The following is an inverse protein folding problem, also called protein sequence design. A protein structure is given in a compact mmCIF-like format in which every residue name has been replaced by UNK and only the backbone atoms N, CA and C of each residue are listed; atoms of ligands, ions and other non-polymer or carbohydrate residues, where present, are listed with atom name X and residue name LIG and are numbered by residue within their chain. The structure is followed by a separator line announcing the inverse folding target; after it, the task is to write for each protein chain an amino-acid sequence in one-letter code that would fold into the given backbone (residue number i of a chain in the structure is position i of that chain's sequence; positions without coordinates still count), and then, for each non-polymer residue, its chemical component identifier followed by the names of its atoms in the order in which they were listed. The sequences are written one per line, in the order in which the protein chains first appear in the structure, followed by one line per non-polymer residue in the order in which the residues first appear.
data_IF_447328495402
#
_entry.id   IF_447328495402
#
_cell.length_a   1.000
_cell.length_b   1.000
_cell.length_c   1.000
_cell.angle_alpha   90.00
_cell.angle_beta   90.00
_cell.angle_gamma   90.00
#
_symmetry.space_group_name_H-M   'P 1'
#
loop_
_entity.id
_entity.type
_entity.pdbx_description
1 polymer ?
#
# COMPACT_ATOMS: atom_id res chain seq x y z
N UNK A 1 -2.70 28.70 -2.63
CA UNK A 1 -1.41 28.16 -1.98
C UNK A 1 -0.12 27.79 -3.12
N UNK A 2 0.50 28.90 -2.11
CA UNK A 2 1.69 29.23 -2.41
C UNK A 2 2.75 27.85 -2.45
N UNK A 3 3.46 27.73 -3.36
CA UNK A 3 4.28 26.44 -3.57
C UNK A 3 4.96 26.13 -2.80
N UNK A 4 5.65 27.00 -1.77
CA UNK A 4 6.29 26.76 -0.25
C UNK A 4 5.34 25.84 0.46
N UNK A 5 4.04 26.74 0.47
CA UNK A 5 2.98 25.68 1.17
C UNK A 5 2.63 24.26 0.53
N UNK A 6 2.36 24.45 -0.44
CA UNK A 6 2.27 23.17 -1.17
C UNK A 6 3.26 21.78 -1.29
N UNK A 7 4.68 22.78 -1.03
CA UNK A 7 5.44 21.41 -0.62
C UNK A 7 5.79 20.76 0.76
N UNK A 8 5.47 21.60 1.65
CA UNK A 8 5.51 21.79 3.18
C UNK A 8 4.24 20.49 3.26
N UNK A 9 2.92 20.77 2.88
CA UNK A 9 1.76 19.94 2.93
C UNK A 9 2.47 18.47 2.64
N UNK A 10 3.02 18.47 0.94
CA UNK A 10 3.25 17.04 0.65
C UNK A 10 4.18 16.34 1.14
N UNK A 11 5.04 17.33 2.04
CA UNK A 11 6.03 16.31 3.07
C UNK A 11 5.84 16.16 4.07
N UNK A 12 4.63 16.48 4.73
CA UNK A 12 3.65 15.63 6.01
C UNK A 12 3.01 14.71 5.32
N UNK A 13 2.40 15.02 4.07
CA UNK A 13 1.60 13.43 3.55
C UNK A 13 2.09 12.86 3.67
N UNK A 14 3.28 12.86 2.53
CA UNK A 14 4.23 11.34 2.38
C UNK A 14 5.06 11.19 3.68
N UNK A 15 4.86 11.99 4.71
CA UNK A 15 5.91 11.51 5.59
C UNK A 15 4.96 10.41 6.67
N UNK A 16 3.80 10.26 6.40
CA UNK A 16 2.57 9.42 6.84
C UNK A 16 2.00 8.64 6.53
N UNK A 17 2.42 8.74 5.16
CA UNK A 17 1.35 8.03 4.05
C UNK A 17 0.24 8.29 4.03
N UNK A 18 0.00 9.26 3.88
CA UNK A 18 -1.93 10.06 3.75
C UNK A 18 -2.18 9.55 4.94
N UNK A 19 -2.04 9.46 6.17
CA UNK A 19 -2.99 8.62 7.50
C UNK A 19 -2.71 9.93 8.02
N UNK A 20 -4.25 10.43 8.46
CA UNK A 20 -4.61 11.45 9.33
C UNK A 20 -4.37 11.09 10.38
N UNK A 21 -4.60 9.61 10.93
CA UNK A 21 -4.73 9.14 12.08
C UNK A 21 -3.33 8.90 12.83
N UNK A 22 -2.11 8.78 11.73
CA UNK A 22 -1.10 9.15 11.95
C UNK A 22 -0.53 10.52 12.46
N UNK A 23 -0.85 11.19 11.67
CA UNK A 23 -0.56 13.12 11.63
C UNK A 23 -1.47 13.25 12.97
N UNK A 24 -2.65 12.70 13.17
CA UNK A 24 -3.10 13.10 14.31
C UNK A 24 -2.49 12.73 15.87
N UNK A 25 -2.46 11.72 16.04
CA UNK A 25 -1.14 10.46 17.27
C UNK A 25 -0.08 10.86 17.13
N UNK A 26 0.51 11.70 15.82
CA UNK A 26 2.12 12.82 16.21
C UNK A 26 1.82 14.00 16.58
N UNK A 27 1.07 14.65 16.36
CA UNK A 27 0.02 16.14 16.44
C UNK A 27 0.78 16.94 15.80
N UNK A 28 1.24 16.60 14.30
CA UNK A 28 1.00 17.03 12.89
C UNK A 28 -0.43 17.74 12.17
N UNK A 29 -1.29 17.12 12.56
CA UNK A 29 -2.69 17.07 11.91
C UNK A 29 -3.10 18.08 11.68
N UNK A 30 -3.29 19.14 12.87
CA UNK A 30 -3.47 20.72 12.86
C UNK A 30 -2.74 21.19 11.48
N UNK A 31 -1.46 21.00 11.74
CA UNK A 31 -0.37 21.64 11.06
C UNK A 31 -1.27 21.33 9.63
N UNK A 32 -1.24 20.16 9.30
CA UNK A 32 -1.49 19.86 7.59
C UNK A 32 -2.68 20.05 7.24
N UNK A 33 -3.71 20.24 8.26
CA UNK A 33 -5.28 21.02 7.69
C UNK A 33 -5.18 22.33 7.57
N UNK A 34 -4.38 23.12 7.84
CA UNK A 34 -4.00 24.63 7.45
C UNK A 34 -3.82 24.75 6.18
N UNK A 35 -2.92 23.82 5.55
CA UNK A 35 -2.85 24.17 4.02
C UNK A 35 -3.91 24.19 3.10
N UNK A 36 -5.19 23.21 3.55
CA UNK A 36 -6.42 23.41 3.02
C UNK A 36 -6.18 22.67 1.55
N UNK A 37 -5.55 21.27 1.82
CA UNK A 37 -5.56 20.52 0.72
C UNK A 37 -6.64 19.86 0.44
N UNK A 38 -6.82 20.15 -1.20
CA UNK A 38 -7.68 19.27 -2.16
C UNK A 38 -7.80 18.25 -1.75
N UNK A 39 -8.79 16.98 -1.90
CA UNK A 39 -8.85 15.85 -2.15
C UNK A 39 -8.42 15.25 -3.52
N UNK A 40 -8.42 16.34 -4.63
CA UNK A 40 -7.75 15.87 -5.78
C UNK A 40 -6.12 15.86 -5.65
N UNK A 41 -5.68 16.99 -4.91
CA UNK A 41 -4.45 16.99 -5.06
C UNK A 41 -4.01 15.97 -4.23
N UNK A 42 -4.62 15.24 -2.85
CA UNK A 42 -4.11 14.27 -2.43
C UNK A 42 -4.03 12.77 -3.46
N UNK A 43 -5.45 12.73 -3.65
CA UNK A 43 -5.13 11.90 -4.91
C UNK A 43 -3.98 11.53 -5.69
N UNK A 44 -3.36 12.53 -6.32
CA UNK A 44 -2.18 12.63 -6.91
C UNK A 44 -1.39 12.15 -6.00
N UNK A 45 -1.30 13.09 -5.00
CA UNK A 45 0.03 12.60 -3.72
C UNK A 45 -0.06 10.88 -3.46
N UNK A 46 -1.27 10.80 -3.42
CA UNK A 46 -1.77 9.14 -3.27
C UNK A 46 -0.78 7.82 -4.22
N UNK A 47 -1.36 8.58 -5.79
CA UNK A 47 -0.24 7.80 -6.68
C UNK A 47 0.75 7.51 -6.75
N UNK A 48 1.33 8.88 -6.44
CA UNK A 48 2.70 9.14 -6.13
C UNK A 48 3.04 8.57 -5.21
N UNK A 49 2.48 8.29 -3.95
CA UNK A 49 3.06 7.34 -2.93
C UNK A 49 3.51 5.82 -3.05
N UNK A 50 2.05 5.31 -3.90
CA UNK A 50 1.88 3.80 -4.04
C UNK A 50 2.96 3.21 -5.40
N UNK A 51 3.34 4.54 -6.11
CA UNK A 51 4.93 4.33 -7.23
C UNK A 51 5.48 4.17 -6.47
N UNK A 52 6.24 4.94 -5.21
CA UNK A 52 7.07 4.97 -4.79
C UNK A 52 7.44 3.75 -3.92
N UNK A 53 6.46 3.52 -3.06
CA UNK A 53 6.22 2.19 -2.39
C UNK A 53 6.55 0.73 -2.79
N UNK A 54 5.90 0.71 -4.08
CA UNK A 54 6.30 0.04 -4.88
C UNK A 54 7.37 -0.21 -5.17
N UNK A 55 8.25 0.85 -5.78
CA UNK A 55 9.39 0.59 -5.92
C UNK A 55 10.66 0.10 -4.61
N UNK A 56 10.31 0.34 -3.61
CA UNK A 56 10.46 0.18 -2.17
C UNK A 56 10.44 -1.20 -1.44
N UNK A 57 9.71 -2.05 -2.68
CA UNK A 57 9.48 -3.35 -2.23
C UNK A 57 10.46 -4.31 -1.84
N UNK A 58 10.50 -5.26 -1.67
CA UNK A 58 12.05 -5.63 -1.07
C UNK A 58 11.37 -7.22 0.10
N UNK A 59 11.98 -8.13 -0.51
CA UNK A 59 12.00 -9.88 0.22
C UNK A 59 13.11 -10.00 1.29
N UNK A 60 13.39 -8.87 1.88
CA UNK A 60 14.33 -8.53 2.76
C UNK A 60 14.11 -7.82 4.13
N UNK A 61 12.36 -7.27 3.78
CA UNK A 61 12.06 -6.81 4.29
C UNK A 61 10.30 -6.31 4.08
N UNK A 62 9.49 -6.07 5.33
CA UNK A 62 8.25 -6.01 4.56
C UNK A 62 8.22 -4.43 4.94
N UNK A 63 8.51 -3.29 5.13
CA UNK A 63 7.68 -2.59 5.49
C UNK A 63 7.54 -1.64 3.99
N UNK A 64 7.68 -1.66 3.10
CA UNK A 64 6.87 -0.87 1.86
C UNK A 64 5.98 -1.44 1.90
N UNK A 65 5.58 -3.16 1.72
CA UNK A 65 4.32 -3.70 1.62
C UNK A 65 3.30 -3.84 2.96
N UNK A 66 3.88 -2.96 4.15
CA UNK A 66 3.05 -2.88 5.10
C UNK A 66 2.44 -1.44 5.49
N UNK A 67 3.17 -0.72 4.40
CA UNK A 67 2.84 1.00 3.99
C UNK A 67 1.36 0.65 3.44
N UNK A 68 2.11 0.17 1.76
CA UNK A 68 1.19 -0.34 0.95
C UNK A 68 -0.30 -1.06 1.64
N UNK A 69 -0.17 -1.96 2.21
CA UNK A 69 -1.08 -2.60 2.87
C UNK A 69 -2.44 -1.88 3.40
N UNK A 70 -2.03 -0.33 4.48
CA UNK A 70 -2.13 0.51 5.28
C UNK A 70 -3.28 1.52 3.81
N UNK A 71 -2.41 1.91 3.16
CA UNK A 71 -2.85 2.93 2.23
C UNK A 71 -3.58 2.18 1.56
N UNK A 72 -4.16 1.11 1.19
CA UNK A 72 -5.18 0.22 0.34
C UNK A 72 -6.29 0.51 1.54
N UNK A 73 -6.19 0.41 2.49
CA UNK A 73 -7.87 0.83 3.04
C UNK A 73 -8.18 2.81 2.86
N UNK A 74 -7.43 3.21 2.09
CA UNK A 74 -7.62 4.63 2.05
C UNK A 74 -7.64 5.20 0.47
N UNK A 75 -7.03 4.35 -0.53
CA UNK A 75 -6.83 4.13 -1.39
C UNK A 75 -7.80 3.41 -2.44
N UNK A 76 -7.33 3.10 -3.70
CA UNK A 76 -7.67 2.01 -4.80
C UNK A 76 -7.09 0.85 -4.43
N UNK A 77 -7.51 -0.07 -3.75
CA UNK A 77 -6.86 -1.36 -3.35
C UNK A 77 -6.88 -2.34 -4.33
N UNK A 78 -7.60 -2.59 -5.50
CA UNK A 78 -7.87 -3.46 -5.98
C UNK A 78 -5.67 -2.80 -7.26
N UNK A 79 -5.70 -1.61 -7.24
CA UNK A 79 -4.42 -0.94 -8.16
C UNK A 79 -3.51 -1.48 -7.35
N UNK A 80 -3.41 -1.48 -5.96
CA UNK A 80 -2.26 -1.59 -5.20
C UNK A 80 -2.04 -3.46 -5.19
N UNK A 81 -3.17 -4.35 -5.16
CA UNK A 81 -3.43 -5.83 -4.92
C UNK A 81 -2.41 -5.95 -6.58
N UNK A 82 -2.92 -5.57 -8.02
CA UNK A 82 -2.31 -5.53 -9.06
C UNK A 82 -0.69 -5.05 -9.07
N UNK A 83 -0.21 -4.51 -8.54
CA UNK A 83 1.31 -3.84 -8.72
C UNK A 83 1.76 -4.83 -7.21
N UNK A 84 1.33 -5.02 -6.23
CA UNK A 84 1.74 -5.58 -5.21
C UNK A 84 1.97 -7.38 -5.81
N UNK A 85 1.00 -7.93 -6.27
CA UNK A 85 1.10 -9.63 -6.81
C UNK A 85 2.21 -9.19 -8.04
N UNK A 86 2.15 -8.50 -8.94
CA UNK A 86 3.14 -8.23 -10.03
C UNK A 86 4.36 -8.37 -9.41
N UNK A 87 4.97 -7.88 -8.37
CA UNK A 87 6.13 -7.64 -7.75
C UNK A 87 6.21 -8.97 -6.88
N UNK A 88 5.26 -9.71 -6.47
CA UNK A 88 5.48 -10.60 -5.51
C UNK A 88 5.88 -11.95 -6.51
N UNK A 89 5.23 -12.48 -7.19
CA UNK A 89 5.20 -13.39 -7.89
C UNK A 89 6.66 -13.76 -8.87
N UNK A 90 7.16 -12.49 -9.33
CA UNK A 90 8.61 -12.17 -9.61
C UNK A 90 9.69 -12.83 -8.39
N UNK A 91 9.83 -11.99 -7.20
CA UNK A 91 10.64 -12.30 -6.65
C UNK A 91 10.54 -12.76 -5.09
N UNK A 92 9.12 -13.34 -4.73
CA UNK A 92 9.35 -13.80 -3.15
C UNK A 92 10.08 -15.05 -2.80
N UNK A 93 10.49 -15.69 -4.28
CA UNK A 93 11.85 -17.21 -4.36
C UNK A 93 12.63 -16.55 -3.07
N UNK A 94 13.28 -15.29 -3.64
CA UNK A 94 14.47 -15.12 -2.82
C UNK A 94 13.82 -14.63 -1.19
N UNK A 95 12.69 -14.75 -0.88
CA UNK A 95 12.69 -14.21 0.77
C UNK A 95 12.62 -15.61 1.57
N UNK A 96 12.82 -15.59 2.91
CA UNK A 96 13.00 -16.68 3.68
C UNK A 96 11.22 -17.34 4.57
N UNK A 97 11.39 -18.09 5.12
CA UNK A 97 10.16 -18.50 5.20
C UNK A 97 8.78 -17.63 5.36
N UNK A 98 9.73 -16.73 6.46
CA UNK A 98 9.38 -15.48 7.44
C UNK A 98 8.61 -14.96 6.28
N UNK A 99 9.16 -14.11 5.54
CA UNK A 99 8.86 -13.06 4.69
C UNK A 99 7.61 -13.31 3.73
N UNK A 100 7.56 -14.63 3.42
CA UNK A 100 6.68 -15.30 2.80
C UNK A 100 5.17 -15.64 3.46
N UNK A 101 5.65 -15.85 4.47
CA UNK A 101 4.28 -15.82 5.38
C UNK A 101 3.54 -14.51 5.82
N UNK A 102 4.52 -13.06 5.81
CA UNK A 102 4.48 -12.41 5.68
C UNK A 102 3.61 -11.31 4.64
N UNK A 103 4.27 -11.75 3.68
CA UNK A 103 3.62 -11.07 2.11
C UNK A 103 2.33 -12.03 2.15
N UNK A 104 1.74 -13.14 2.31
CA UNK A 104 0.90 -14.15 1.94
C UNK A 104 -0.48 -13.43 3.14
N UNK A 105 0.27 -12.84 4.35
CA UNK A 105 -0.90 -12.15 5.36
C UNK A 105 -1.17 -11.03 4.56
N UNK A 106 -0.04 -10.15 4.40
CA UNK A 106 -0.71 -8.71 3.80
C UNK A 106 -1.17 -9.14 2.22
N UNK A 107 -1.16 -9.76 1.40
CA UNK A 107 -1.87 -9.73 0.62
C UNK A 107 -3.48 -10.19 0.95
N UNK A 108 -3.69 -11.11 1.97
CA UNK A 108 -5.10 -11.56 1.89
C UNK A 108 -5.61 -10.08 2.93
N UNK A 109 -4.77 -9.05 3.24
CA UNK A 109 -5.37 -7.91 4.05
C UNK A 109 -5.79 -7.13 2.58
N UNK A 110 -5.08 -7.31 1.50
CA UNK A 110 -5.23 -6.47 0.37
C UNK A 110 -6.12 -6.44 -0.45
N UNK A 111 -5.96 -8.08 -0.48
CA UNK A 111 -7.62 -8.83 -0.94
C UNK A 111 -8.87 -8.52 -0.28
N UNK A 112 -8.75 -7.87 1.27
CA UNK A 112 -10.17 -8.34 1.92
C UNK A 112 -10.75 -6.94 1.75
N UNK A 113 -9.71 -6.11 1.65
CA UNK A 113 -9.78 -4.80 1.67
C UNK A 113 -10.34 -4.10 0.11
N UNK A 114 -9.50 -4.70 -1.09
CA UNK A 114 -10.09 -4.75 -2.54
C UNK A 114 -11.83 -5.51 -2.72
N UNK A 115 -12.28 -6.31 -2.06
CA UNK A 115 -13.52 -6.93 -2.15
C UNK A 115 -14.77 -5.77 -1.38
N UNK A 116 -14.23 -5.40 -0.07
CA UNK A 116 -15.25 -4.38 0.41
C UNK A 116 -15.23 -3.10 -0.04
N UNK A 117 -14.35 -2.64 -1.05
CA UNK A 117 -14.62 -1.60 -1.76
C UNK A 117 -15.40 -1.66 -3.03
N UNK A 118 -15.41 -3.15 -3.65
CA UNK A 118 -16.58 -3.46 -4.52
C UNK A 118 -16.75 -2.83 -5.64
N UNK A 119 -15.64 -1.98 -6.47
CA UNK A 119 -15.40 -1.11 -7.61
C UNK A 119 -14.82 -1.56 -8.35
N UNK A 120 -15.41 -1.91 -9.58
CA UNK A 120 -15.12 -2.74 -10.97
C UNK A 120 -14.41 -3.85 -10.52
N UNK A 121 -14.54 -4.81 -9.47
CA UNK A 121 -13.98 -5.74 -8.91
C UNK A 121 -13.41 -7.12 -10.04
N UNK A 122 -12.42 -6.90 -10.27
CA UNK A 122 -11.48 -7.63 -11.31
C UNK A 122 -11.43 -9.19 -11.15
N UNK A 123 -12.58 -10.03 -11.18
CA UNK A 123 -12.53 -11.40 -10.31
C UNK A 123 -11.17 -12.17 -11.25
N UNK A 124 -10.60 -12.23 -12.51
CA UNK A 124 -8.93 -12.87 -12.56
C UNK A 124 -7.80 -12.42 -11.47
N UNK A 125 -7.98 -11.03 -11.24
CA UNK A 125 -7.03 -10.81 -10.06
C UNK A 125 -7.29 -10.97 -8.63
N UNK A 126 -8.45 -11.16 -8.10
CA UNK A 126 -8.68 -11.83 -6.56
C UNK A 126 -8.15 -13.61 -6.97
N UNK A 127 -8.41 -14.13 -7.95
CA UNK A 127 -8.04 -15.78 -8.35
C UNK A 127 -6.35 -15.65 -8.17
N UNK A 128 -5.67 -15.19 -9.01
CA UNK A 128 -4.48 -14.76 -9.28
C UNK A 128 -4.14 -14.44 -7.93
N UNK A 129 -4.33 -13.69 -7.44
CA UNK A 129 -3.88 -13.08 -5.58
C UNK A 129 -4.01 -14.26 -5.26
N UNK A 130 -5.04 -15.56 -4.85
CA UNK A 130 -5.04 -16.22 -3.87
C UNK A 130 -4.43 -17.27 -4.37
N UNK A 131 -4.10 -17.40 -5.58
CA UNK A 131 -3.03 -18.90 -6.47
C UNK A 131 -1.88 -18.33 -5.72
N UNK A 132 -1.33 -17.32 -5.91
CA UNK A 132 -0.09 -16.50 -5.64
C UNK A 132 0.01 -17.20 -4.04
N UNK A 133 -0.97 -16.81 -3.39
CA UNK A 133 -0.94 -17.23 -1.75
C UNK A 133 -0.73 -18.70 -1.92
N UNK A 134 -1.75 -19.48 -2.19
CA UNK A 134 -1.51 -21.16 -1.99
C UNK A 134 -0.11 -21.50 -2.37
N UNK A 135 0.75 -21.32 -3.55
CA UNK A 135 1.57 -21.17 -4.22
C UNK A 135 2.89 -20.99 -2.92
N UNK A 136 2.81 -19.79 -2.46
CA UNK A 136 3.66 -19.32 -1.53
C UNK A 136 4.42 -19.94 -0.42
N UNK A 137 2.55 -20.48 0.33
CA UNK A 137 2.37 -21.58 1.43
C UNK A 137 3.05 -22.66 1.33
N UNK A 138 2.72 -23.25 -0.29
CA UNK A 138 3.49 -24.67 -0.30
C UNK A 138 4.65 -24.44 -0.35
N UNK A 139 5.23 -23.63 -0.64
CA UNK A 139 6.72 -23.68 -0.75
C UNK A 139 7.44 -23.38 0.57
N UNK A 140 6.69 -22.98 1.70
CA UNK A 140 7.03 -22.64 3.13
C UNK A 140 7.24 -23.83 3.94
N UNK A 141 6.18 -24.46 3.50
CA UNK A 141 5.63 -26.61 4.18
C UNK A 141 6.94 -27.21 3.45
N UNK A 142 6.99 -26.79 2.56
CA UNK A 142 8.06 -27.96 1.60
C UNK A 142 9.57 -27.58 2.21
#
# INVERSE_FOLDING_TARGET
MEINENIKAKDLFMKYNGSYFHMTREGDYDKYKQYNVTKDQELIWKSELVDKLCNELSTDNFNALSSLTTLAGNYDAQEILRKVIAYTSKNIQKGDSFIKIIYCEQIFEIIEKTIKQNKNLQTKLINESFDLIKKTLKDVLN
#
